data_IF_502087174658
#
_entry.id   IF_502087174658
#
_cell.length_a   1.000
_cell.length_b   1.000
_cell.length_c   1.000
_cell.angle_alpha   90.00
_cell.angle_beta   90.00
_cell.angle_gamma   90.00
#
_symmetry.space_group_name_H-M   'P 1'
#
loop_
_entity.id
_entity.type
_entity.pdbx_description
1 polymer ?
#
# COMPACT_ATOMS: atom_id res chain seq x y z
N UNK A 1 -7.42 -7.32 -2.43
CA UNK A 1 -8.00 -6.25 -2.13
C UNK A 1 -6.79 -4.58 -1.93
N UNK A 2 -5.62 -4.62 -1.86
CA UNK A 2 -4.81 -3.83 -1.68
C UNK A 2 -4.50 -3.19 -3.23
N UNK A 3 -4.20 -3.80 -4.13
CA UNK A 3 -4.07 -3.36 -5.23
C UNK A 3 -5.59 -2.62 -6.06
N UNK A 4 -6.42 -3.34 -5.84
CA UNK A 4 -8.06 -2.37 -6.09
C UNK A 4 -7.86 -0.87 -5.17
N UNK A 5 -7.27 -0.78 -4.18
CA UNK A 5 -7.54 -0.02 -3.33
C UNK A 5 -6.44 1.03 -4.01
N UNK A 6 -5.39 0.78 -4.70
CA UNK A 6 -4.18 1.70 -5.30
C UNK A 6 -4.60 2.23 -6.45
N UNK A 7 -5.13 1.36 -7.08
CA UNK A 7 -5.97 2.14 -8.61
C UNK A 7 -7.16 2.94 -8.34
N UNK A 8 -7.36 3.10 -7.43
CA UNK A 8 -8.88 3.98 -6.78
C UNK A 8 -9.83 4.10 -7.77
N UNK A 9 -10.30 2.84 -8.52
CA UNK A 9 -10.90 3.15 -9.91
C UNK A 9 -11.49 1.96 -10.05
N UNK A 10 -12.68 1.52 -9.72
CA UNK A 10 -13.35 0.06 -9.93
C UNK A 10 -13.64 -0.05 -11.10
N UNK A 11 -13.94 0.81 -12.04
CA UNK A 11 -14.52 0.34 -13.07
C UNK A 11 -12.90 0.24 -14.00
N UNK A 12 -11.88 0.80 -13.92
CA UNK A 12 -10.43 0.70 -14.81
C UNK A 12 -10.31 -0.56 -13.90
N UNK A 13 -10.34 -1.11 -12.62
CA UNK A 13 -9.98 -1.92 -12.14
C UNK A 13 -10.39 -3.48 -12.76
N UNK A 14 -12.03 -3.29 -13.18
CA UNK A 14 -12.70 -4.30 -13.98
C UNK A 14 -12.00 -4.38 -14.98
N UNK A 15 -11.92 -3.47 -15.81
CA UNK A 15 -11.61 -3.41 -17.44
C UNK A 15 -10.07 -4.35 -17.22
N UNK A 16 -9.13 -4.15 -16.74
CA UNK A 16 -7.88 -4.91 -16.45
C UNK A 16 -7.96 -6.11 -16.00
N UNK A 17 -8.79 -6.75 -15.70
CA UNK A 17 -9.31 -7.99 -15.30
C UNK A 17 -9.93 -8.65 -16.41
N UNK A 18 -11.14 -7.68 -17.22
CA UNK A 18 -11.69 -8.37 -18.19
C UNK A 18 -10.72 -8.60 -19.47
N UNK A 19 -9.48 -7.51 -19.78
CA UNK A 19 -8.18 -7.27 -20.24
C UNK A 19 -7.33 -8.62 -20.07
N UNK A 20 -7.11 -8.57 -19.09
CA UNK A 20 -6.23 -9.66 -18.62
C UNK A 20 -6.50 -11.49 -18.94
N UNK A 21 -7.69 -11.65 -18.81
CA UNK A 21 -8.43 -12.67 -19.37
C UNK A 21 -8.56 -12.89 -21.13
N UNK A 22 -8.90 -11.95 -21.32
CA UNK A 22 -9.23 -12.00 -23.02
C UNK A 22 -7.93 -11.87 -23.61
N UNK A 23 -6.48 -11.37 -23.35
CA UNK A 23 -5.11 -11.13 -23.90
C UNK A 23 -4.49 -12.47 -23.87
N UNK A 24 -4.70 -13.07 -22.10
CA UNK A 24 -3.91 -14.25 -22.01
C UNK A 24 -4.60 -15.26 -21.95
N UNK A 25 -5.48 -15.65 -22.83
CA UNK A 25 -6.52 -16.97 -22.76
C UNK A 25 -5.85 -17.81 -23.18
N UNK A 26 -5.67 -19.16 -22.66
CA UNK A 26 -4.83 -20.21 -23.06
C UNK A 26 -3.44 -20.36 -23.61
N UNK A 27 -2.91 -19.33 -22.83
CA UNK A 27 -1.59 -19.15 -23.02
C UNK A 27 -1.24 -19.29 -21.29
N UNK A 28 0.54 -19.92 -21.11
CA UNK A 28 0.75 -19.62 -19.98
C UNK A 28 1.50 -18.03 -19.73
N UNK A 29 1.46 -17.37 -18.69
CA UNK A 29 1.68 -16.44 -18.29
C UNK A 29 2.74 -16.22 -17.41
N UNK A 30 3.45 -15.59 -17.51
CA UNK A 30 4.86 -14.92 -16.53
C UNK A 30 3.92 -13.55 -15.60
N UNK A 31 4.72 -13.86 -14.55
CA UNK A 31 4.80 -12.85 -13.77
C UNK A 31 4.61 -11.57 -14.75
N UNK A 32 6.04 -11.09 -15.20
CA UNK A 32 6.11 -9.90 -15.45
C UNK A 32 5.63 -9.66 -16.65
N UNK A 33 4.97 -10.35 -17.35
CA UNK A 33 3.75 -10.50 -18.36
C UNK A 33 2.11 -9.05 -17.65
N UNK A 34 2.45 -9.72 -16.25
CA UNK A 34 0.95 -9.32 -15.30
C UNK A 34 1.68 -8.34 -15.08
N UNK A 35 2.36 -7.95 -14.45
CA UNK A 35 3.07 -6.69 -13.64
C UNK A 35 3.43 -5.45 -14.95
N UNK A 36 3.24 -5.55 -16.53
CA UNK A 36 4.09 -4.71 -17.64
C UNK A 36 2.58 -4.38 -18.17
N UNK A 37 1.56 -5.56 -17.80
CA UNK A 37 0.16 -5.34 -18.41
C UNK A 37 -0.36 -4.03 -17.42
N UNK A 38 -0.56 -4.69 -15.79
CA UNK A 38 -1.34 -3.36 -15.19
C UNK A 38 -0.37 -2.53 -14.77
N UNK A 39 0.30 -2.26 -15.04
CA UNK A 39 0.76 -0.63 -14.88
C UNK A 39 1.22 -0.21 -16.03
N UNK A 40 1.12 -0.46 -17.42
CA UNK A 40 0.79 0.13 -18.50
C UNK A 40 -0.90 0.99 -18.38
N UNK A 41 -1.53 0.12 -17.72
CA UNK A 41 -3.23 0.21 -17.79
C UNK A 41 -3.74 1.19 -16.88
N UNK A 42 -2.84 1.28 -15.50
CA UNK A 42 -2.50 1.91 -14.18
C UNK A 42 -2.20 3.23 -14.51
N UNK A 43 -1.12 2.99 -15.52
CA UNK A 43 0.04 4.37 -14.82
C UNK A 43 1.16 4.24 -14.29
N UNK A 44 0.54 3.46 -13.08
CA UNK A 44 1.39 3.26 -11.96
C UNK A 44 2.76 2.30 -11.89
N UNK A 45 3.74 2.78 -11.48
CA UNK A 45 5.14 1.61 -11.15
C UNK A 45 4.69 0.84 -10.15
N UNK A 46 3.94 -0.38 -10.32
CA UNK A 46 3.95 -1.86 -9.17
C UNK A 46 5.38 -2.41 -8.93
N UNK A 47 6.27 -2.14 -9.72
CA UNK A 47 7.28 -3.38 -9.54
C UNK A 47 7.85 -3.69 -8.40
N UNK A 48 8.01 -2.85 -7.64
CA UNK A 48 8.44 -2.78 -5.77
C UNK A 48 7.15 -3.64 -5.19
N UNK A 49 5.86 -3.45 -5.52
CA UNK A 49 4.69 -4.16 -5.38
C UNK A 49 4.35 -4.92 -5.50
N UNK A 50 5.03 -5.82 -6.40
CA UNK A 50 5.29 -6.93 -6.81
C UNK A 50 6.13 -8.05 -6.17
N UNK A 51 7.58 -6.98 -6.23
CA UNK A 51 8.75 -7.81 -5.72
C UNK A 51 8.54 -7.83 -3.89
N UNK A 52 7.88 -6.95 -3.44
CA UNK A 52 7.24 -7.14 -1.87
C UNK A 52 6.38 -8.40 -1.37
N UNK A 53 5.14 -8.61 -2.85
CA UNK A 53 4.08 -9.52 -2.26
C UNK A 53 4.21 -10.51 -2.73
N UNK A 54 4.72 -10.72 -4.35
CA UNK A 54 4.34 -12.10 -4.86
C UNK A 54 6.25 -12.82 -4.91
N UNK A 55 7.36 -11.69 -4.34
CA UNK A 55 8.64 -12.93 -4.48
C UNK A 55 9.14 -12.48 -3.11
N UNK A 56 8.35 -12.27 -1.67
CA UNK A 56 9.12 -12.20 -0.33
C UNK A 56 7.83 -13.11 0.46
N UNK A 57 8.03 -13.61 1.27
CA UNK A 57 6.96 -14.18 2.37
C UNK A 57 6.47 -13.31 3.18
N UNK A 58 7.75 -12.06 3.39
CA UNK A 58 7.56 -11.44 4.96
C UNK A 58 6.21 -10.17 4.14
N UNK A 59 5.32 -10.11 5.40
CA UNK A 59 4.32 -8.94 5.34
C UNK A 59 5.19 -7.79 5.20
N UNK A 60 4.84 -6.79 4.86
CA UNK A 60 5.00 -5.34 5.57
C UNK A 60 4.68 -4.87 7.03
N UNK A 61 5.58 -4.47 7.99
CA UNK A 61 5.19 -4.11 9.15
C UNK A 61 4.92 -1.87 8.57
N UNK A 62 4.02 -1.76 8.97
CA UNK A 62 3.62 -0.38 9.31
C UNK A 62 4.09 0.41 10.46
N UNK A 63 5.08 0.35 10.78
CA UNK A 63 5.97 0.53 12.26
C UNK A 63 5.25 1.93 12.32
N UNK A 64 4.81 2.94 13.53
CA UNK A 64 4.31 3.86 13.93
C UNK A 64 4.52 4.28 15.16
N UNK A 65 4.33 5.17 15.80
CA UNK A 65 4.31 6.15 17.21
C UNK A 65 3.41 6.74 16.84
N UNK A 66 2.81 7.73 18.28
CA UNK A 66 1.62 9.06 18.30
C UNK A 66 2.36 9.47 19.43
N UNK A 67 2.69 10.50 19.03
CA UNK A 67 2.93 12.02 20.27
C UNK A 67 2.34 13.06 19.80
N UNK A 68 1.29 12.73 20.88
CA UNK A 68 0.03 14.53 20.69
C UNK A 68 -0.53 14.22 19.67
N UNK A 69 0.09 15.45 18.83
CA UNK A 69 -0.41 15.68 17.43
C UNK A 69 0.38 15.56 16.12
N UNK A 70 1.39 14.32 16.45
CA UNK A 70 2.08 13.92 15.60
C UNK A 70 2.16 12.29 15.68
N UNK A 71 1.99 12.01 14.15
CA UNK A 71 2.41 10.71 14.09
C UNK A 71 3.51 10.76 13.38
N UNK A 72 4.03 9.33 13.85
CA UNK A 72 5.78 8.78 13.13
C UNK A 72 5.57 7.95 12.76
N UNK A 73 5.87 7.36 11.66
CA UNK A 73 5.80 6.29 10.88
C UNK A 73 6.67 5.74 9.68
N UNK A 74 7.05 4.14 9.43
CA UNK A 74 7.86 3.96 8.51
C UNK A 74 7.24 2.25 8.55
N UNK A 75 7.72 1.87 7.25
CA UNK A 75 7.67 0.71 6.58
C UNK A 75 8.97 -0.04 7.32
N UNK A 76 8.63 -1.62 8.00
CA UNK A 76 10.13 -2.82 8.10
C UNK A 76 9.28 -3.48 7.57
N UNK A 77 10.59 -4.45 7.07
CA UNK A 77 9.73 -5.68 6.79
C UNK A 77 10.00 -5.39 4.79
N UNK A 78 10.23 -4.87 4.22
CA UNK A 78 9.97 -4.34 2.77
C UNK A 78 11.41 -4.11 1.67
N UNK A 79 11.07 -4.45 0.72
CA UNK A 79 12.00 -3.91 -0.03
C UNK A 79 12.80 -2.97 -0.25
N UNK A 80 13.73 -2.62 -0.77
CA UNK A 80 14.86 -1.15 -1.03
C UNK A 80 13.67 -0.92 -1.81
N UNK A 81 13.23 0.64 -1.61
CA UNK A 81 12.40 1.55 -3.11
C UNK A 81 10.77 1.15 -2.66
N UNK A 82 10.10 0.27 -1.70
CA UNK A 82 8.94 -0.08 -1.42
C UNK A 82 8.28 1.27 -1.02
N UNK A 83 7.47 1.77 -1.64
CA UNK A 83 6.72 2.84 -1.13
C UNK A 83 5.16 2.90 -1.28
N UNK A 84 4.66 2.15 -1.20
CA UNK A 84 3.36 1.64 -0.77
C UNK A 84 2.15 2.32 -0.04
N UNK A 85 1.42 3.33 -1.06
CA UNK A 85 0.83 4.61 -0.01
C UNK A 85 -0.85 3.28 0.75
N UNK A 86 -0.37 4.28 2.07
CA UNK A 86 -1.68 3.65 2.85
C UNK A 86 -2.42 4.46 3.52
N UNK A 87 -3.72 3.78 3.24
CA UNK A 87 -5.22 4.40 3.61
C UNK A 87 -5.21 4.64 5.29
N UNK A 88 -5.37 5.82 6.04
CA UNK A 88 -5.79 5.82 7.45
C UNK A 88 -6.73 6.78 7.74
N UNK A 89 -7.41 6.29 8.88
CA UNK A 89 -8.13 7.12 9.17
C UNK A 89 -8.30 7.75 10.69
N UNK A 90 -7.60 9.10 10.78
CA UNK A 90 -7.21 9.79 11.88
C UNK A 90 -8.18 10.90 12.49
N UNK A 91 -8.81 11.07 13.52
CA UNK A 91 -9.66 11.62 14.07
C UNK A 91 -11.27 11.81 13.13
N UNK A 92 -11.74 10.16 12.32
CA UNK A 92 -13.25 10.59 11.54
C UNK A 92 -12.34 11.08 9.87
N UNK A 93 -11.24 11.53 9.66
CA UNK A 93 -10.38 12.15 8.72
C UNK A 93 -9.81 10.64 8.13
N UNK A 94 -10.04 10.36 6.67
CA UNK A 94 -9.53 9.76 5.76
C UNK A 94 -8.62 10.24 4.91
N UNK A 95 -7.40 9.96 4.88
CA UNK A 95 -6.26 10.58 4.44
C UNK A 95 -5.35 9.09 4.06
N UNK A 96 -3.72 9.85 2.90
CA UNK A 96 -3.12 8.69 2.39
C UNK A 96 -2.00 9.51 3.24
N UNK A 97 -1.22 7.92 3.59
CA UNK A 97 0.46 8.31 4.04
C UNK A 97 0.79 7.39 2.77
N UNK A 98 2.18 7.92 2.34
CA UNK A 98 3.65 7.18 1.61
C UNK A 98 4.46 7.33 2.52
N UNK A 99 4.36 5.87 2.99
CA UNK A 99 5.11 5.49 3.44
C UNK A 99 6.62 4.54 3.17
N UNK A 100 7.80 4.91 3.29
CA UNK A 100 9.36 4.56 2.87
C UNK A 100 9.60 3.73 4.16
N UNK A 101 11.04 2.99 3.99
CA UNK A 101 11.91 2.46 4.84
C UNK A 101 12.33 3.44 6.10
N UNK A 102 11.95 4.62 5.86
CA UNK A 102 12.73 5.88 6.75
C UNK A 102 12.00 6.48 7.72
N UNK A 103 12.31 6.69 8.81
CA UNK A 103 10.58 7.84 9.54
C UNK A 103 10.31 9.34 9.01
N UNK A 104 8.76 8.81 8.84
CA UNK A 104 8.33 10.11 8.41
C UNK A 104 7.54 10.38 9.65
N UNK A 105 7.33 12.06 8.99
CA UNK A 105 6.00 12.00 10.24
C UNK A 105 5.05 13.49 9.89
N UNK A 106 3.91 12.88 10.22
CA UNK A 106 2.75 13.47 9.93
C UNK A 106 1.99 14.27 11.47
N UNK A 107 1.93 16.10 11.07
CA UNK A 107 1.41 16.35 12.13
C UNK A 107 -0.20 17.27 11.93
N UNK A 108 -0.74 17.31 12.34
CA UNK A 108 -2.31 16.56 12.65
C UNK A 108 -2.52 18.21 13.33
N UNK A 109 -3.82 18.86 13.00
CA UNK A 109 -3.72 20.22 13.13
C UNK A 109 -4.83 19.87 14.91
N UNK A 110 -4.80 18.62 14.97
CA UNK A 110 -5.85 18.76 16.32
C UNK A 110 -4.88 17.05 17.09
N UNK A 111 -5.13 17.12 18.50
CA UNK A 111 -4.32 15.79 19.26
C UNK A 111 -5.02 14.63 17.95
N UNK A 112 -3.95 13.45 17.59
CA UNK A 112 -4.48 12.17 17.22
C UNK A 112 -5.60 11.51 18.48
N UNK A 113 -6.48 11.08 18.61
CA UNK A 113 -7.94 10.81 19.52
C UNK A 113 -7.79 9.47 19.20
N UNK A 114 -8.06 9.10 17.69
CA UNK A 114 -8.19 8.11 16.97
C UNK A 114 -7.20 7.44 15.84
N UNK A 115 -6.84 6.54 15.53
CA UNK A 115 -5.84 6.02 14.41
C UNK A 115 -6.11 4.60 14.26
N UNK A 116 -6.21 4.13 12.62
CA UNK A 116 -6.70 3.20 12.16
C UNK A 116 -6.43 3.23 10.89
N UNK A 117 -5.83 2.22 10.47
CA UNK A 117 -5.63 1.71 9.27
C UNK A 117 -6.19 1.11 8.26
N UNK A 118 -6.85 1.39 6.96
CA UNK A 118 -8.04 0.93 6.43
C UNK A 118 -7.50 -0.78 5.90
N UNK A 119 -8.41 -1.20 6.52
CA UNK A 119 -8.23 -3.26 6.15
C UNK A 119 -8.31 -3.68 4.97
N UNK A 120 -8.51 -3.25 4.37
CA UNK A 120 -7.93 -3.53 2.81
C UNK A 120 -6.93 -3.09 2.38
N UNK A 121 -5.63 -2.84 2.74
CA UNK A 121 -4.29 -2.88 2.71
C UNK A 121 -3.58 -4.07 3.71
N UNK A 122 -3.05 -4.97 2.66
CA UNK A 122 -1.96 -6.31 3.61
C UNK A 122 -0.69 -5.68 4.33
N UNK A 123 -1.25 -5.15 5.16
CA UNK A 123 0.41 -4.94 6.24
C UNK A 123 -0.01 -5.16 7.80
N UNK A 124 0.70 -5.67 8.57
CA UNK A 124 1.15 -5.89 9.91
C UNK A 124 0.83 -4.28 10.86
N UNK A 125 0.77 -4.35 11.65
CA UNK A 125 1.09 -3.14 12.53
C UNK A 125 2.07 -3.43 13.75
N UNK A 126 2.92 -2.47 13.98
CA UNK A 126 3.39 -2.31 15.02
C UNK A 126 3.11 -0.75 15.96
N UNK A 127 3.16 -0.91 17.12
CA UNK A 127 2.70 0.76 18.22
C UNK A 127 4.30 0.31 18.63
N UNK A 128 4.76 1.66 18.47
CA UNK A 128 6.47 1.71 19.52
C UNK A 128 5.67 2.88 20.36
N UNK A 129 5.82 2.15 21.89
CA UNK A 129 5.32 3.00 23.23
C UNK A 129 6.37 3.89 23.29
N UNK A 130 6.61 4.78 23.76
CA UNK A 130 7.32 5.55 24.45
C UNK A 130 7.73 5.01 25.92
N UNK A 131 8.80 4.66 26.27
CA UNK A 131 8.85 4.24 27.53
C UNK A 131 9.50 5.86 28.60
#
# INVERSE_FOLDING_TARGET
HTLRQLIENDQQWRQILIGLNSEFRHKTVTTDQIEHYISKATGIDLTEFWEQYLRRANIPVFDYLIDQNTLKYRYLDVVDGFDMPLKVNINDETLWLYPNKTWQSLTAAQPLKTFAIDPNFLVTTRIETQD
#
